data_IF_955461369900
#
_entry.id   IF_955461369900
#
_cell.length_a   1.000
_cell.length_b   1.000
_cell.length_c   1.000
_cell.angle_alpha   90.00
_cell.angle_beta   90.00
_cell.angle_gamma   90.00
#
_symmetry.space_group_name_H-M   'P 1'
#
loop_
_entity.id
_entity.type
_entity.pdbx_description
1 polymer ?
#
# COMPACT_ATOMS: atom_id res chain seq x y z
N UNK A 1 -15.78 -6.77 -12.97
CA UNK A 1 -14.14 -7.47 -12.18
C UNK A 1 -13.64 -6.25 -11.19
N UNK A 2 -13.81 -6.23 -10.00
CA UNK A 2 -13.07 -5.93 -9.08
C UNK A 2 -11.89 -5.94 -8.97
N UNK A 3 -11.20 -4.26 -9.05
CA UNK A 3 -9.61 -4.51 -8.33
C UNK A 3 -9.35 -5.48 -7.32
N UNK A 4 -8.23 -6.12 -7.05
CA UNK A 4 -7.69 -6.61 -6.25
C UNK A 4 -7.15 -5.36 -5.07
N UNK A 5 -7.86 -4.74 -4.37
CA UNK A 5 -7.82 -3.59 -3.30
C UNK A 5 -6.88 -4.74 -1.96
N UNK A 6 -5.05 -4.05 -1.67
CA UNK A 6 -4.60 -4.60 -0.79
C UNK A 6 -5.36 -4.34 0.41
N UNK A 7 -6.34 -5.14 1.16
CA UNK A 7 -6.98 -4.96 2.37
C UNK A 7 -5.40 -4.94 3.41
N UNK A 8 -5.10 -3.94 3.91
CA UNK A 8 -4.11 -3.52 5.22
C UNK A 8 -4.59 -4.79 6.18
N UNK A 9 -4.65 -5.89 6.25
CA UNK A 9 -5.16 -7.07 7.14
C UNK A 9 -5.31 -6.46 8.91
N UNK A 10 -3.71 -5.77 9.12
CA UNK A 10 -3.43 -5.21 10.21
C UNK A 10 -4.37 -4.02 10.67
N UNK A 11 -4.89 -3.11 9.98
CA UNK A 11 -6.04 -2.07 10.20
C UNK A 11 -7.56 -2.95 10.24
N UNK A 12 -7.39 -4.16 9.76
CA UNK A 12 -9.15 -4.03 9.86
C UNK A 12 -9.43 -4.45 11.50
N UNK A 13 -10.45 -3.53 11.20
CA UNK A 13 -11.53 -3.31 12.55
C UNK A 13 -11.16 -2.41 13.48
N UNK A 14 -9.85 -1.74 12.71
CA UNK A 14 -8.86 -0.94 13.82
C UNK A 14 -9.91 0.70 13.49
N UNK A 15 -10.66 1.04 14.88
CA UNK A 15 -11.17 2.35 15.00
C UNK A 15 -10.56 3.77 15.03
N UNK A 16 -10.50 4.39 13.96
CA UNK A 16 -9.60 5.69 13.71
C UNK A 16 -9.99 7.21 14.44
N UNK A 17 -11.29 6.83 15.03
CA UNK A 17 -11.94 8.27 15.42
C UNK A 17 -11.29 8.67 16.64
N UNK A 18 -10.60 7.76 17.33
CA UNK A 18 -9.87 8.13 18.02
C UNK A 18 -8.43 8.44 17.82
N UNK A 19 -7.74 8.53 16.33
CA UNK A 19 -6.47 9.26 16.40
C UNK A 19 -6.85 10.47 16.63
N UNK A 20 -8.32 11.11 16.32
CA UNK A 20 -8.03 12.84 16.67
C UNK A 20 -7.53 13.01 17.96
N UNK A 21 -8.24 12.51 19.00
CA UNK A 21 -8.25 12.76 20.12
C UNK A 21 -6.59 12.23 20.53
N UNK A 22 -6.02 11.18 20.32
CA UNK A 22 -4.60 11.13 20.01
C UNK A 22 -4.12 12.19 19.78
N UNK A 23 -4.34 13.16 18.32
CA UNK A 23 -3.62 13.92 18.53
C UNK A 23 -3.92 15.53 18.89
N UNK A 24 -5.19 15.06 19.72
CA UNK A 24 -5.79 16.51 20.29
C UNK A 24 -4.82 16.68 21.67
N UNK A 25 -4.44 15.50 22.39
CA UNK A 25 -3.72 15.63 23.97
C UNK A 25 -2.03 15.04 23.99
N UNK A 26 -1.05 15.91 23.64
CA UNK A 26 0.29 15.83 24.03
C UNK A 26 0.71 14.43 25.15
N UNK A 27 -0.06 14.82 26.08
CA UNK A 27 0.26 14.02 27.32
C UNK A 27 -0.44 12.82 27.08
N UNK A 28 -1.40 12.19 26.65
CA UNK A 28 -2.03 11.03 26.47
C UNK A 28 -1.03 10.31 25.38
N UNK A 29 -0.68 11.11 24.37
CA UNK A 29 0.29 10.34 23.27
C UNK A 29 1.48 10.26 23.43
N UNK A 30 2.44 11.25 24.80
CA UNK A 30 3.56 10.37 25.69
C UNK A 30 3.27 9.42 26.24
N UNK A 31 2.52 9.36 26.78
CA UNK A 31 2.23 7.86 27.93
C UNK A 31 2.05 7.31 26.71
N UNK A 32 1.27 6.90 25.79
CA UNK A 32 1.03 6.24 25.23
C UNK A 32 2.03 5.48 24.11
N UNK A 33 2.82 6.47 23.95
CA UNK A 33 4.74 6.33 23.17
C UNK A 33 5.29 5.47 24.38
N UNK A 34 5.37 6.06 25.40
CA UNK A 34 6.43 5.71 26.83
C UNK A 34 6.20 4.35 27.11
N UNK A 35 4.40 3.75 26.83
CA UNK A 35 4.07 2.58 27.47
C UNK A 35 4.90 1.31 26.10
N UNK A 36 3.95 2.12 24.55
CA UNK A 36 4.59 1.39 23.64
C UNK A 36 6.14 0.79 23.86
N UNK A 37 6.98 2.06 24.06
CA UNK A 37 8.50 1.27 24.31
C UNK A 37 8.73 0.78 25.52
N UNK A 38 7.77 0.81 26.38
CA UNK A 38 7.75 -0.45 27.69
C UNK A 38 7.56 -2.06 27.17
N UNK A 39 6.55 -2.04 26.74
CA UNK A 39 6.01 -3.24 25.77
C UNK A 39 7.52 -3.79 24.88
N UNK A 40 7.83 -3.13 23.89
CA UNK A 40 8.75 -3.67 23.16
C UNK A 40 9.87 -3.80 23.78
N UNK A 41 10.43 -3.05 24.31
CA UNK A 41 11.71 -3.03 25.47
C UNK A 41 12.08 -4.54 26.36
N UNK A 42 10.60 -5.02 27.01
CA UNK A 42 10.63 -6.17 27.35
C UNK A 42 10.46 -7.31 26.25
N UNK A 43 10.11 -7.82 25.72
CA UNK A 43 10.20 -8.75 24.28
C UNK A 43 11.24 -8.27 23.48
N UNK A 44 12.23 -7.14 23.53
CA UNK A 44 13.26 -6.96 22.59
C UNK A 44 14.61 -7.64 23.66
N UNK A 45 14.34 -7.66 24.70
CA UNK A 45 15.45 -8.14 25.56
C UNK A 45 15.54 -9.96 25.81
N UNK A 46 14.36 -10.29 25.49
CA UNK A 46 14.02 -12.01 25.26
C UNK A 46 14.33 -12.32 24.04
N UNK A 47 16.09 -12.10 23.86
CA UNK A 47 17.03 -12.24 22.71
C UNK A 47 15.80 -13.64 22.11
N UNK A 48 15.87 -14.05 21.19
CA UNK A 48 15.24 -15.43 20.47
C UNK A 48 16.73 -16.28 20.11
N UNK A 49 16.32 -17.29 20.86
CA UNK A 49 17.43 -18.24 21.04
C UNK A 49 18.03 -18.12 19.90
N UNK A 50 19.63 -18.54 20.28
CA UNK A 50 20.98 -18.41 19.04
C UNK A 50 20.79 -19.24 18.28
N UNK A 51 19.39 -19.88 18.17
CA UNK A 51 19.29 -21.17 17.28
C UNK A 51 17.73 -20.81 16.20
N UNK A 52 17.21 -20.24 16.39
CA UNK A 52 15.92 -19.32 15.76
C UNK A 52 16.59 -18.41 14.50
N UNK A 53 16.30 -18.87 13.09
CA UNK A 53 17.00 -18.08 12.50
C UNK A 53 16.03 -16.61 11.88
N UNK A 54 15.00 -16.50 13.11
CA UNK A 54 14.08 -15.82 12.84
C UNK A 54 14.68 -14.54 12.62
N UNK A 55 13.90 -13.40 12.04
CA UNK A 55 13.56 -11.61 12.46
C UNK A 55 13.29 -11.87 13.73
N UNK A 56 13.97 -10.40 14.15
CA UNK A 56 13.41 -9.64 15.44
C UNK A 56 12.44 -9.04 15.49
N UNK A 57 10.75 -10.11 15.90
CA UNK A 57 9.87 -9.01 15.58
C UNK A 57 9.30 -8.32 16.55
N UNK A 58 9.86 -7.89 17.70
CA UNK A 58 9.35 -6.69 18.59
C UNK A 58 10.44 -5.25 17.80
N UNK A 59 11.69 -5.77 17.16
CA UNK A 59 12.22 -4.63 16.20
C UNK A 59 11.58 -4.29 15.33
N UNK A 60 11.22 -5.12 14.67
CA UNK A 60 10.62 -5.04 13.35
C UNK A 60 9.04 -3.91 13.31
N UNK A 61 8.30 -4.18 14.94
CA UNK A 61 7.57 -3.78 15.22
C UNK A 61 8.15 -1.95 15.62
N UNK A 62 9.14 -1.80 16.30
CA UNK A 62 10.02 -0.74 16.90
C UNK A 62 10.22 0.08 15.50
N UNK A 63 10.69 -0.65 14.37
CA UNK A 63 11.15 -0.17 13.29
C UNK A 63 10.21 0.65 12.79
N UNK A 64 8.98 -0.28 12.15
CA UNK A 64 7.95 0.68 11.41
C UNK A 64 7.29 1.88 12.52
N UNK A 65 7.19 1.91 13.83
CA UNK A 65 6.60 3.00 14.57
C UNK A 65 7.57 3.89 14.31
N UNK A 66 9.15 3.86 14.41
CA UNK A 66 9.88 4.82 14.42
C UNK A 66 9.99 5.60 13.37
N UNK A 67 9.67 4.65 12.00
CA UNK A 67 10.12 5.56 10.24
C UNK A 67 8.36 5.75 9.70
N UNK A 68 7.69 5.47 10.77
CA UNK A 68 6.45 6.26 10.44
C UNK A 68 6.71 7.63 9.55
N UNK A 69 6.19 7.72 8.56
CA UNK A 69 6.27 9.32 7.41
C UNK A 69 5.95 10.37 8.36
N UNK A 70 5.30 9.96 9.38
CA UNK A 70 4.06 11.20 9.90
C UNK A 70 3.64 11.07 10.98
N UNK A 71 3.54 12.35 12.08
CA UNK A 71 2.96 12.15 13.17
C UNK A 71 1.49 11.26 13.31
N UNK A 72 0.46 11.85 12.68
CA UNK A 72 -0.45 11.07 12.09
C UNK A 72 -0.38 9.38 11.57
N UNK A 73 0.76 9.37 11.06
CA UNK A 73 0.76 7.39 10.67
C UNK A 73 0.85 6.80 11.82
N UNK A 74 2.23 7.45 12.60
CA UNK A 74 2.47 7.42 14.07
C UNK A 74 1.36 6.94 14.97
N UNK A 75 0.68 7.77 14.85
CA UNK A 75 -0.76 7.83 16.21
C UNK A 75 -1.50 6.67 15.58
N UNK A 76 -2.09 6.26 14.25
CA UNK A 76 -2.39 5.40 13.58
C UNK A 76 -1.78 4.04 14.23
N UNK A 77 -0.75 4.20 14.21
CA UNK A 77 0.19 3.00 14.33
C UNK A 77 -0.12 2.74 15.59
N UNK A 78 -0.12 3.58 16.59
CA UNK A 78 -0.03 3.26 18.28
C UNK A 78 -1.63 3.07 18.48
N UNK A 79 -2.72 3.67 17.98
CA UNK A 79 -3.72 2.52 18.13
C UNK A 79 -4.03 1.29 17.88
N UNK A 80 -3.73 1.04 16.69
CA UNK A 80 -3.83 -0.43 16.28
C UNK A 80 -2.60 -1.48 16.77
N UNK A 81 -1.99 -0.76 17.48
CA UNK A 81 -0.97 -1.67 18.28
C UNK A 81 -1.94 -1.82 19.61
N UNK A 82 -1.91 -0.81 20.48
CA UNK A 82 -2.85 -1.14 21.11
C UNK A 82 -4.08 -1.88 21.26
N UNK A 83 -4.77 -1.69 20.41
CA UNK A 83 -5.83 -2.89 19.87
C UNK A 83 -6.16 -3.46 19.47
N UNK A 84 -4.58 -4.16 18.79
CA UNK A 84 -4.77 -5.74 18.51
C UNK A 84 -4.00 -6.33 20.23
N UNK A 85 -3.16 -5.42 20.59
CA UNK A 85 -2.84 -6.46 21.73
C UNK A 85 -3.64 -6.35 22.66
N UNK A 86 -4.77 -5.84 22.76
CA UNK A 86 -6.30 -5.80 23.56
C UNK A 86 -5.44 -5.00 24.76
N UNK A 87 -4.57 -3.71 24.82
CA UNK A 87 -3.88 -2.82 25.96
C UNK A 87 -4.56 -1.82 26.03
N UNK A 88 -5.22 -0.93 27.36
CA UNK A 88 -5.00 0.57 27.19
C UNK A 88 -4.18 1.19 26.61
N UNK A 89 -4.44 2.20 26.27
CA UNK A 89 -3.32 3.21 26.05
C UNK A 89 -2.66 4.02 27.16
N UNK A 90 -3.52 4.16 28.24
CA UNK A 90 -3.13 4.86 29.15
C UNK A 90 -3.55 4.66 30.59
N UNK A 91 -4.40 3.29 30.71
CA UNK A 91 -4.87 2.70 32.36
C UNK A 91 -4.14 1.32 32.21
N UNK A 92 -4.50 0.94 33.42
CA UNK A 92 -3.47 -0.07 33.80
C UNK A 92 -2.49 -0.73 33.99
N UNK A 93 -2.51 -1.45 34.48
CA UNK A 93 -0.96 -2.28 35.22
C UNK A 93 -0.81 -2.92 33.50
N UNK A 94 0.33 -3.29 32.94
CA UNK A 94 0.70 -4.40 31.71
C UNK A 94 1.18 -5.28 32.62
N UNK A 95 0.47 -6.61 31.99
CA UNK A 95 1.00 -8.11 32.42
C UNK A 95 1.75 -8.32 31.34
N UNK A 96 3.20 -8.57 31.31
CA UNK A 96 3.78 -8.80 30.40
C UNK A 96 4.01 -9.95 30.48
N UNK A 97 2.82 -11.05 29.71
CA UNK A 97 3.36 -12.32 29.67
C UNK A 97 3.68 -13.07 28.51
N UNK A 98 2.92 -14.37 28.54
CA UNK A 98 3.03 -15.72 27.23
C UNK A 98 2.16 -14.92 26.35
N UNK A 99 1.00 -14.57 26.92
CA UNK A 99 -0.20 -14.10 26.00
C UNK A 99 0.18 -13.12 25.01
N UNK A 100 0.51 -11.61 25.99
CA UNK A 100 1.07 -10.50 25.42
C UNK A 100 2.27 -10.91 24.36
N UNK A 101 3.08 -11.76 24.37
CA UNK A 101 3.87 -11.89 23.72
C UNK A 101 3.56 -12.70 22.36
N UNK A 102 2.43 -13.29 22.53
CA UNK A 102 1.91 -14.02 21.28
C UNK A 102 1.23 -13.34 20.67
N UNK A 103 0.66 -12.38 21.32
CA UNK A 103 -0.38 -10.92 20.15
C UNK A 103 1.19 -10.24 19.88
N UNK A 104 1.77 -10.07 20.35
CA UNK A 104 2.84 -9.21 19.68
C UNK A 104 3.33 -9.92 18.51
N UNK A 105 3.61 -10.94 18.41
CA UNK A 105 4.43 -11.55 17.23
C UNK A 105 3.42 -12.01 16.21
N UNK A 106 2.11 -12.06 16.49
CA UNK A 106 1.28 -12.63 15.25
C UNK A 106 1.06 -11.24 14.76
N UNK A 107 1.35 -9.83 15.73
CA UNK A 107 1.21 -8.44 15.01
C UNK A 107 1.74 -7.89 14.05
N UNK A 108 2.98 -8.52 14.79
CA UNK A 108 4.93 -8.16 13.50
C UNK A 108 4.46 -8.91 12.12
N UNK A 109 4.14 -10.22 12.50
CA UNK A 109 4.01 -10.85 10.88
C UNK A 109 3.05 -10.29 10.31
N UNK A 110 2.12 -10.03 10.81
CA UNK A 110 0.59 -9.24 10.39
C UNK A 110 1.12 -7.80 9.41
N UNK A 111 1.61 -7.19 10.37
CA UNK A 111 2.88 -6.00 9.32
C UNK A 111 3.54 -6.46 8.43
N UNK A 112 4.06 -7.44 8.50
CA UNK A 112 5.43 -7.96 7.59
C UNK A 112 4.60 -8.36 5.95
N UNK A 113 3.96 -9.08 6.13
CA UNK A 113 2.85 -9.58 5.29
C UNK A 113 2.14 -8.48 4.51
N UNK A 114 1.59 -7.09 5.58
CA UNK A 114 0.66 -6.41 4.27
C UNK A 114 1.68 -5.24 4.53
N UNK A 115 3.15 -4.89 4.49
CA UNK A 115 3.79 -3.80 4.43
C UNK A 115 4.77 -4.33 3.78
N UNK A 116 5.48 -5.37 4.24
CA UNK A 116 6.70 -5.94 3.58
C UNK A 116 6.89 -6.84 1.99
N UNK A 117 5.88 -8.13 1.87
CA UNK A 117 5.59 -8.84 1.05
C UNK A 117 4.80 -8.50 -0.31
N UNK A 118 3.88 -7.34 -0.63
CA UNK A 118 3.93 -6.67 -1.50
C UNK A 118 4.79 -5.74 -2.26
N UNK A 119 5.95 -5.32 -1.36
CA UNK A 119 7.11 -4.67 -1.54
C UNK A 119 8.61 -5.73 -1.97
N UNK A 120 8.46 -6.47 -1.52
CA UNK A 120 9.18 -7.83 -2.11
C UNK A 120 9.15 -8.38 -3.57
N UNK A 121 7.42 -8.29 -3.49
CA UNK A 121 6.92 -9.14 -4.85
C UNK A 121 7.26 -7.93 -5.97
N UNK A 122 6.95 -7.25 -6.27
CA UNK A 122 7.43 -6.08 -6.71
C UNK A 122 8.38 -5.78 -6.53
N UNK A 123 9.66 -5.86 -6.05
CA UNK A 123 10.98 -5.53 -6.52
C UNK A 123 11.46 -6.34 -7.12
N UNK A 124 11.01 -7.76 -7.04
CA UNK A 124 11.58 -9.29 -7.91
C UNK A 124 10.97 -9.30 -9.04
N UNK A 125 10.08 -8.50 -9.57
CA UNK A 125 9.30 -8.66 -10.80
C UNK A 125 9.59 -7.42 -11.25
N UNK A 126 10.06 -7.34 -13.02
CA UNK A 126 10.10 -6.00 -13.67
C UNK A 126 8.47 -5.79 -13.75
N UNK A 127 8.03 -5.01 -13.12
CA UNK A 127 6.56 -4.67 -13.38
C UNK A 127 7.03 -3.80 -14.36
N UNK A 128 6.32 -3.56 -15.55
CA UNK A 128 6.54 -2.50 -16.83
C UNK A 128 5.15 -1.66 -15.96
N UNK A 129 5.74 -1.14 -15.20
CA UNK A 129 5.36 0.40 -14.88
C UNK A 129 4.06 0.90 -15.55
N UNK A 130 2.44 0.64 -15.11
CA UNK A 130 1.72 1.52 -16.23
C UNK A 130 1.48 2.82 -15.84
N UNK A 131 2.55 3.00 -16.42
CA UNK A 131 2.67 4.68 -16.43
C UNK A 131 1.05 5.35 -16.66
N UNK A 132 0.70 6.08 -15.45
CA UNK A 132 -1.16 6.47 -16.21
C UNK A 132 -0.93 7.21 -17.53
N UNK A 133 -1.57 6.10 -18.12
CA UNK A 133 -2.26 6.81 -19.75
C UNK A 133 -2.95 7.83 -19.37
N UNK A 134 -2.47 9.26 -19.71
CA UNK A 134 -3.29 10.03 -19.40
C UNK A 134 -4.47 10.34 -20.21
N UNK A 135 -5.25 9.87 -19.06
CA UNK A 135 -7.12 10.16 -19.34
C UNK A 135 -7.57 11.32 -20.31
N UNK A 136 -6.62 11.95 -20.98
CA UNK A 136 -7.21 12.92 -21.78
C UNK A 136 -7.12 13.17 -23.70
N UNK A 137 -7.43 12.06 -24.12
CA UNK A 137 -7.42 11.30 -25.42
C UNK A 137 -9.26 11.36 -25.73
N UNK A 138 -9.87 10.98 -24.53
CA UNK A 138 -11.70 11.03 -25.06
C UNK A 138 -12.43 12.15 -24.95
N UNK A 139 -12.06 12.76 -25.47
CA UNK A 139 -13.29 13.93 -25.38
C UNK A 139 -13.83 14.89 -26.62
N UNK A 140 -13.29 14.60 -27.70
CA UNK A 140 -13.37 15.15 -29.13
C UNK A 140 -13.54 14.09 -30.55
N UNK A 141 -14.08 12.81 -30.12
CA UNK A 141 -14.45 11.88 -31.39
C UNK A 141 -15.56 11.49 -30.74
N UNK A 142 -16.81 12.38 -29.90
CA UNK A 142 -17.97 12.62 -30.56
C UNK A 142 -18.96 13.69 -31.67
N UNK A 143 -18.11 13.63 -32.89
CA UNK A 143 -18.58 14.22 -33.90
C UNK A 143 -18.23 13.81 -34.83
N UNK A 144 -19.15 12.61 -35.53
CA UNK A 144 -19.26 12.94 -37.01
C UNK A 144 -19.96 10.80 -37.47
N UNK A 145 -21.65 11.38 -37.69
CA UNK A 145 -21.95 9.83 -38.07
C UNK A 145 -21.54 9.68 -39.58
N UNK A 146 -21.52 8.03 -39.38
CA UNK A 146 -21.80 7.90 -41.18
C UNK A 146 -21.10 6.89 -41.81
N UNK A 147 -20.79 5.52 -41.83
CA UNK A 147 -19.69 4.95 -42.47
C UNK A 147 -19.72 5.08 -44.17
N UNK A 148 -18.49 4.74 -44.67
CA UNK A 148 -18.21 3.51 -45.46
C UNK A 148 -17.29 3.17 -45.33
N UNK A 149 -16.60 1.68 -45.64
CA UNK A 149 -16.32 0.98 -45.38
C UNK A 149 -15.10 1.39 -47.01
N UNK A 150 -13.76 0.74 -46.61
CA UNK A 150 -13.02 0.56 -47.78
C UNK A 150 -11.85 -0.74 -47.25
N UNK A 151 -11.96 -2.10 -48.10
CA UNK A 151 -11.27 -3.12 -48.28
C UNK A 151 -9.94 -2.46 -48.83
N UNK A 152 -9.05 -3.63 -47.93
CA UNK A 152 -7.42 -4.04 -49.05
C UNK A 152 -7.22 -3.46 -50.01
N UNK A 153 -5.25 -2.95 -49.77
CA UNK A 153 -4.28 -3.07 -50.92
C UNK A 153 -4.32 -4.38 -51.61
N UNK A 154 -4.56 -4.20 -52.88
CA UNK A 154 -4.16 -5.14 -53.80
C UNK A 154 -3.14 -4.67 -55.03
N UNK A 155 -2.01 -4.67 -55.12
CA UNK A 155 -1.21 -4.47 -56.29
C UNK A 155 -1.34 -4.62 -58.00
N UNK A 156 -0.94 -3.38 -58.82
CA UNK A 156 -0.61 -4.36 -60.11
C UNK A 156 -1.11 -3.00 -61.49
N UNK A 157 -0.35 -2.62 -61.81
CA UNK A 157 -0.21 -1.69 -63.08
C UNK A 157 -0.69 -2.30 -63.93
N UNK A 158 -1.22 -1.86 -65.11
CA UNK A 158 -0.73 -1.73 -66.37
C UNK A 158 -1.57 -0.72 -67.53
N UNK A 159 -1.19 0.18 -68.13
CA UNK A 159 -1.20 0.96 -69.15
C UNK A 159 -2.15 0.35 -70.13
N UNK A 160 -2.97 1.46 -71.43
CA UNK A 160 -3.41 1.75 -72.13
C UNK A 160 -3.94 2.48 -72.82
N UNK A 161 -3.36 3.85 -73.54
CA UNK A 161 -3.79 4.29 -74.40
C UNK A 161 -4.74 5.45 -74.69
N UNK A 162 -4.64 6.46 -75.17
CA UNK A 162 -5.18 7.75 -75.98
C UNK A 162 -6.59 7.90 -75.92
N UNK A 163 -6.83 9.14 -75.73
CA UNK A 163 -7.47 10.00 -76.66
C UNK A 163 -7.85 11.78 -76.45
N UNK A 164 -7.18 12.12 -77.36
CA UNK A 164 -6.94 14.02 -77.27
C UNK A 164 -7.93 14.64 -76.71
N UNK A 165 -7.56 15.76 -76.91
CA UNK A 165 -7.72 17.49 -76.93
C UNK A 165 -7.61 18.41 -76.24
N UNK A 166 -6.84 19.49 -76.55
CA UNK A 166 -7.13 20.51 -76.71
C UNK A 166 -6.61 21.92 -75.84
N UNK A 167 -5.49 22.22 -76.44
CA UNK A 167 -5.83 24.03 -76.53
C UNK A 167 -5.32 24.50 -75.21
N UNK A 168 -4.42 25.79 -74.56
CA UNK A 168 -3.80 26.84 -75.11
C UNK A 168 -3.19 27.09 -74.51
N UNK A 169 -1.31 27.67 -74.70
CA UNK A 169 -1.32 28.87 -75.78
C UNK A 169 0.34 28.87 -75.59
#
# INVERSE_FOLDING_TARGET
>A
MAAPGHHLSWLDGIDFSHAESLAANPQLRTQAINRFYHVIKHFEADKPSRYNNDYNRPALVRLTFQYACSPESQNRFLLAFFQRLLLGMTDGDIHLDDDLHSLLFAFAEDLLFSLFVPLLAAGNQYTPQITPLTHTAIQNAQTQEELPVLSATVTAVPSHVSLMKGKEK
#
